data_IF_911797116402
#
_entry.id   IF_911797116402
#
_cell.length_a   1.000
_cell.length_b   1.000
_cell.length_c   1.000
_cell.angle_alpha   90.00
_cell.angle_beta   90.00
_cell.angle_gamma   90.00
#
_symmetry.space_group_name_H-M   'P 1'
#
loop_
_entity.id
_entity.type
_entity.pdbx_description
1 polymer ?
#
# COMPACT_ATOMS: atom_id res chain seq x y z
N UNK A 1 -3.22 24.99 -27.02
CA UNK A 1 -3.40 24.18 -26.13
C UNK A 1 -2.62 22.99 -25.84
N UNK A 2 -1.52 23.02 -24.82
CA UNK A 2 -0.19 22.35 -24.68
C UNK A 2 -1.17 21.18 -23.44
N UNK A 3 -2.18 20.30 -23.77
CA UNK A 3 -2.32 19.27 -23.03
C UNK A 3 -1.28 18.00 -23.44
N UNK A 4 -0.91 17.19 -22.46
CA UNK A 4 0.18 16.41 -22.49
C UNK A 4 -0.80 15.26 -22.81
N UNK A 5 -2.06 14.97 -22.39
CA UNK A 5 -2.52 14.25 -23.02
C UNK A 5 -2.84 13.88 -24.18
N UNK A 6 -3.05 12.70 -24.67
CA UNK A 6 -3.53 11.83 -25.92
C UNK A 6 -4.05 10.40 -26.16
N UNK A 7 -5.01 10.04 -27.42
CA UNK A 7 -5.73 9.27 -26.84
C UNK A 7 -5.00 8.24 -27.81
N UNK A 8 -5.17 7.12 -26.91
CA UNK A 8 -4.55 5.79 -26.62
C UNK A 8 -5.68 4.76 -26.59
N UNK A 9 -5.26 3.45 -27.13
CA UNK A 9 -5.94 2.19 -27.00
C UNK A 9 -4.92 1.36 -26.01
N UNK A 10 -5.65 1.13 -24.52
CA UNK A 10 -4.83 0.26 -23.81
C UNK A 10 -5.21 -1.34 -23.67
N UNK A 11 -4.63 -2.09 -24.63
CA UNK A 11 -4.70 -3.70 -24.04
C UNK A 11 -4.73 -3.89 -23.15
N UNK A 12 -5.73 -4.72 -22.14
CA UNK A 12 -5.26 -5.54 -20.87
C UNK A 12 -5.86 -7.06 -20.77
N UNK A 13 -4.72 -7.71 -20.56
CA UNK A 13 -5.58 -9.24 -20.44
C UNK A 13 -4.50 -9.95 -18.70
N UNK A 14 -5.49 -10.42 -18.22
CA UNK A 14 -4.82 -10.93 -16.86
C UNK A 14 -4.46 -10.17 -16.07
N UNK A 15 -4.75 -9.04 -15.92
CA UNK A 15 -4.29 -7.67 -15.02
C UNK A 15 -3.47 -7.01 -15.24
N UNK A 16 -2.69 -7.26 -16.40
CA UNK A 16 -1.28 -6.40 -16.82
C UNK A 16 -1.78 -5.88 -18.40
N UNK A 17 -1.22 -4.88 -18.75
CA UNK A 17 -1.20 -4.40 -19.54
C UNK A 17 -0.06 -4.44 -21.18
N UNK A 18 -0.71 -5.04 -21.73
CA UNK A 18 -0.05 -5.83 -23.30
C UNK A 18 0.14 -4.49 -23.99
N UNK A 19 -0.60 -3.80 -24.22
CA UNK A 19 -0.33 -2.85 -25.29
C UNK A 19 -0.56 -1.24 -25.26
N UNK A 20 0.27 -0.59 -25.73
CA UNK A 20 -0.15 0.73 -25.76
C UNK A 20 -0.22 1.27 -27.18
N UNK A 21 -1.27 1.73 -27.58
CA UNK A 21 -1.33 2.56 -29.28
C UNK A 21 -1.76 3.04 -29.28
N UNK A 22 -1.78 4.03 -30.72
CA UNK A 22 -2.25 4.88 -30.96
C UNK A 22 -3.78 4.91 -31.55
N UNK A 23 -4.68 5.57 -31.31
CA UNK A 23 -6.25 5.40 -31.71
C UNK A 23 -6.13 5.04 -32.90
N UNK A 24 -6.72 3.46 -33.17
CA UNK A 24 -7.11 3.34 -35.05
C UNK A 24 -8.32 2.64 -34.66
N UNK A 25 -8.99 1.95 -36.24
CA UNK A 25 -10.43 1.53 -36.00
C UNK A 25 -10.27 0.04 -35.06
N UNK A 26 -10.81 -0.21 -33.97
CA UNK A 26 -10.83 -1.46 -33.58
C UNK A 26 -11.93 -1.66 -33.43
N UNK A 27 -12.40 -2.69 -33.50
CA UNK A 27 -13.76 -3.51 -33.30
C UNK A 27 -15.14 -3.64 -31.89
N UNK A 28 -13.66 -3.51 -30.91
CA UNK A 28 -14.37 -3.65 -29.57
C UNK A 28 -12.96 -2.95 -28.49
N UNK A 29 -13.64 -1.70 -27.83
CA UNK A 29 -12.93 -0.64 -27.27
C UNK A 29 -14.07 -0.22 -26.44
N UNK A 30 -13.93 -0.36 -25.00
CA UNK A 30 -14.60 0.67 -24.06
C UNK A 30 -13.77 2.44 -24.35
N UNK A 31 -14.98 2.69 -24.79
CA UNK A 31 -14.10 4.52 -24.93
C UNK A 31 -14.99 4.65 -23.06
N UNK A 32 -13.88 5.65 -22.60
CA UNK A 32 -14.00 6.34 -21.42
C UNK A 32 -14.28 7.34 -21.56
N UNK A 33 -15.15 8.38 -20.95
CA UNK A 33 -15.14 9.64 -20.65
C UNK A 33 -13.78 10.11 -19.67
N UNK A 34 -13.17 11.03 -19.91
CA UNK A 34 -11.93 11.65 -19.47
C UNK A 34 -10.43 10.90 -19.49
N UNK A 35 -9.62 10.86 -18.45
CA UNK A 35 -8.51 10.78 -18.72
C UNK A 35 -8.03 9.71 -18.33
N UNK A 36 -6.65 8.43 -18.24
CA UNK A 36 -6.42 7.39 -17.42
C UNK A 36 -5.54 8.02 -17.07
N UNK A 37 -5.14 7.72 -15.90
CA UNK A 37 -3.83 7.76 -14.94
C UNK A 37 -3.65 6.12 -14.67
N UNK A 38 -2.18 6.24 -13.92
CA UNK A 38 -1.95 4.83 -13.42
C UNK A 38 -2.47 4.93 -11.64
N UNK A 39 -3.07 4.29 -11.21
CA UNK A 39 -3.13 4.24 -9.99
C UNK A 39 -2.18 4.72 -8.98
N UNK A 40 -2.89 5.69 -7.92
CA UNK A 40 -1.95 5.85 -7.02
C UNK A 40 -1.41 4.69 -6.28
N UNK A 41 -0.18 5.28 -5.74
CA UNK A 41 0.32 4.22 -4.85
C UNK A 41 0.40 5.47 -3.33
N UNK A 42 -0.23 4.89 -2.51
CA UNK A 42 0.15 5.61 -1.19
C UNK A 42 1.33 4.94 -0.14
N UNK A 43 1.73 5.59 0.13
CA UNK A 43 3.52 5.08 0.71
C UNK A 43 3.03 5.20 2.01
N UNK A 44 2.35 5.51 3.01
CA UNK A 44 2.10 5.82 4.25
C UNK A 44 0.80 6.14 4.65
N UNK A 45 0.10 4.78 4.46
CA UNK A 45 -1.09 4.70 5.60
C UNK A 45 -0.73 4.20 7.06
N UNK A 46 -1.83 4.09 7.50
CA UNK A 46 -2.03 3.13 9.11
C UNK A 46 -3.71 3.10 8.86
N UNK A 47 -3.36 1.77 8.72
CA UNK A 47 -5.01 0.84 8.39
C UNK A 47 -5.04 0.48 10.28
N UNK A 48 -4.17 0.78 10.93
CA UNK A 48 -4.56 -0.01 12.28
C UNK A 48 -5.30 -0.91 12.86
N UNK A 49 -5.40 -2.12 12.05
CA UNK A 49 -5.18 -3.29 11.99
C UNK A 49 -4.10 -4.51 11.86
N UNK A 50 -3.71 -5.21 13.16
CA UNK A 50 -4.98 -5.83 14.07
C UNK A 50 -4.99 -4.50 15.44
N UNK A 51 -5.66 -4.85 16.35
CA UNK A 51 -5.64 -3.64 17.65
C UNK A 51 -6.55 -2.65 17.93
N UNK A 52 -6.50 -1.75 16.82
CA UNK A 52 -7.47 -0.34 17.28
C UNK A 52 -8.36 -0.46 15.60
N UNK A 53 -8.94 -1.33 15.43
CA UNK A 53 -9.98 -1.28 13.96
C UNK A 53 -10.85 -0.59 13.89
N UNK A 54 -11.37 0.07 14.81
CA UNK A 54 -12.58 0.71 15.11
C UNK A 54 -12.17 2.48 14.63
N UNK A 55 -10.66 2.92 14.20
CA UNK A 55 -10.08 3.55 13.88
C UNK A 55 -10.35 3.67 12.18
N UNK A 56 -9.60 2.81 11.95
CA UNK A 56 -9.74 1.91 10.26
C UNK A 56 -9.72 0.87 10.51
N UNK A 57 -9.16 -0.12 8.97
CA UNK A 57 -9.32 -1.58 9.02
C UNK A 57 -8.79 -1.37 7.72
N UNK A 58 -8.21 -2.89 7.31
CA UNK A 58 -7.80 -2.66 6.07
C UNK A 58 -8.85 -3.03 4.68
N UNK A 59 -10.20 -3.49 4.96
CA UNK A 59 -11.15 -3.36 4.32
C UNK A 59 -11.50 -2.00 3.78
N UNK A 60 -12.51 -1.57 5.01
CA UNK A 60 -12.61 0.12 5.06
C UNK A 60 -11.98 0.82 4.32
N UNK A 61 -10.32 0.76 4.35
CA UNK A 61 -9.15 1.71 4.07
C UNK A 61 -9.20 1.52 2.62
N UNK A 62 -9.31 0.32 2.51
CA UNK A 62 -8.86 -0.18 0.90
C UNK A 62 -9.89 0.40 0.24
N UNK A 63 -11.19 -0.19 0.58
CA UNK A 63 -11.90 0.33 -0.43
C UNK A 63 -12.25 1.98 -0.48
N UNK A 64 -11.63 2.81 0.42
CA UNK A 64 -11.94 4.20 0.50
C UNK A 64 -10.13 4.91 -0.42
N UNK A 65 -9.12 3.52 -0.34
CA UNK A 65 -7.95 3.88 -1.02
C UNK A 65 -8.89 3.89 -2.69
N UNK A 66 -9.26 2.95 -3.25
CA UNK A 66 -9.99 2.48 -4.59
C UNK A 66 -10.71 3.69 -4.77
N UNK A 67 -11.78 4.26 -3.91
CA UNK A 67 -12.54 5.75 -4.64
C UNK A 67 -11.96 6.69 -4.67
N UNK A 68 -10.99 6.54 -4.15
CA UNK A 68 -9.44 7.61 -4.65
C UNK A 68 -8.57 7.89 -5.79
N UNK A 69 -8.86 6.46 -6.14
CA UNK A 69 -8.10 6.09 -7.50
C UNK A 69 -6.70 5.61 -6.96
N UNK A 70 -6.15 5.74 -5.98
CA UNK A 70 -5.29 4.57 -5.12
C UNK A 70 -5.51 3.35 -5.34
N UNK A 71 -4.46 2.18 -6.12
CA UNK A 71 -4.73 1.42 -5.94
C UNK A 71 -3.52 0.00 -5.29
N UNK A 72 -2.36 1.05 -5.19
CA UNK A 72 -1.65 -0.03 -3.91
C UNK A 72 -1.68 1.00 -2.24
N UNK A 73 -1.47 0.40 -1.21
CA UNK A 73 -1.01 0.97 0.10
C UNK A 73 0.00 0.46 0.55
N UNK A 74 0.67 1.46 1.53
CA UNK A 74 1.83 1.16 2.45
C UNK A 74 1.91 1.10 3.88
N UNK A 75 1.21 0.02 4.74
CA UNK A 75 0.82 -0.06 5.46
C UNK A 75 2.22 0.34 7.04
N UNK A 76 1.96 1.33 7.89
CA UNK A 76 3.15 1.83 8.85
C UNK A 76 2.74 0.56 9.48
N UNK A 77 4.22 0.29 10.41
CA UNK A 77 3.96 -0.72 11.27
C UNK A 77 3.62 -0.60 12.70
N UNK A 78 3.23 0.91 13.05
CA UNK A 78 3.11 1.75 14.64
C UNK A 78 1.38 1.26 14.77
N UNK A 79 1.05 -0.10 14.59
CA UNK A 79 -0.47 -0.68 14.93
C UNK A 79 0.16 -1.07 16.81
N UNK A 80 -0.99 -1.21 17.38
CA UNK A 80 -1.15 -1.57 18.76
C UNK A 80 0.02 -2.79 19.05
N UNK A 81 0.19 -3.65 18.46
CA UNK A 81 1.38 -4.16 18.22
C UNK A 81 1.94 -3.98 17.00
N UNK A 82 3.75 -3.39 17.32
CA UNK A 82 4.00 -2.94 16.27
C UNK A 82 5.06 -4.12 15.22
N UNK A 83 5.16 -3.80 14.31
CA UNK A 83 5.70 -5.05 13.50
C UNK A 83 7.12 -4.97 13.75
N UNK A 84 7.77 -5.48 14.92
CA UNK A 84 9.05 -5.25 15.28
C UNK A 84 9.92 -6.83 14.68
N UNK A 85 9.06 -8.27 14.23
CA UNK A 85 10.21 -9.03 14.50
C UNK A 85 9.04 -10.15 13.25
N UNK A 86 9.95 -11.30 12.96
CA UNK A 86 8.82 -11.71 11.79
C UNK A 86 7.31 -12.43 12.36
N UNK A 87 7.62 -13.41 13.69
CA UNK A 87 6.15 -13.64 14.13
C UNK A 87 4.93 -12.76 13.30
N UNK A 88 5.14 -11.35 14.55
CA UNK A 88 4.45 -10.19 14.36
C UNK A 88 3.80 -10.11 12.60
N UNK A 89 5.25 -9.97 11.82
CA UNK A 89 5.17 -9.35 10.02
C UNK A 89 4.08 -10.89 9.57
N UNK A 90 4.49 -11.68 9.92
CA UNK A 90 3.84 -13.09 9.57
C UNK A 90 2.25 -13.28 9.91
N UNK A 91 2.13 -12.48 11.12
CA UNK A 91 0.80 -12.88 12.21
C UNK A 91 -0.07 -11.91 11.26
N UNK A 92 0.06 -10.49 10.85
CA UNK A 92 -0.24 -9.24 10.24
C UNK A 92 -0.34 -9.93 9.24
N UNK A 93 0.46 -10.49 7.94
CA UNK A 93 -0.17 -10.61 6.45
C UNK A 93 -1.14 -11.66 6.44
N UNK A 94 -1.08 -12.59 7.18
CA UNK A 94 -2.24 -13.88 7.31
C UNK A 94 -3.58 -13.40 7.54
N UNK A 95 -3.44 -12.38 8.22
CA UNK A 95 -4.83 -11.66 9.00
C UNK A 95 -5.64 -10.50 8.12
N UNK A 96 -4.24 -10.01 7.30
CA UNK A 96 -4.84 -9.35 6.07
C UNK A 96 -5.34 -9.84 4.85
N UNK A 97 -4.65 -10.99 4.73
CA UNK A 97 -4.95 -11.74 3.50
C UNK A 97 -6.65 -12.39 3.49
N UNK A 98 -7.10 -11.48 2.24
CA UNK A 98 -8.64 -11.30 1.69
C UNK A 98 -9.11 -10.19 1.95
N UNK A 99 -8.59 -9.19 2.95
CA UNK A 99 -9.18 -8.11 3.55
C UNK A 99 -9.10 -7.23 3.03
N UNK A 100 -8.04 -7.31 2.18
CA UNK A 100 -7.61 -6.10 1.15
C UNK A 100 -8.32 -6.04 -0.21
N UNK A 101 -8.94 -4.77 -0.42
CA UNK A 101 -9.64 -4.60 -1.77
C UNK A 101 -8.24 -3.86 -3.01
N UNK A 102 -7.30 -3.60 -2.35
CA UNK A 102 -6.41 -3.32 -3.44
C UNK A 102 -5.14 -3.75 -3.35
N UNK A 103 -3.96 -3.75 -3.56
CA UNK A 103 -2.62 -4.08 -3.58
C UNK A 103 -2.42 -3.58 -2.12
N UNK A 104 -1.31 -4.02 -1.55
CA UNK A 104 -0.65 -3.64 -0.19
C UNK A 104 1.23 -4.16 0.66
N UNK A 105 1.62 -3.44 0.56
CA UNK A 105 2.87 -3.86 1.86
C UNK A 105 2.81 -3.46 2.83
N UNK A 106 3.90 -4.29 3.27
CA UNK A 106 3.64 -3.84 5.06
C UNK A 106 5.37 -3.44 5.20
N UNK A 107 6.17 -2.12 5.56
CA UNK A 107 6.82 -1.95 7.19
C UNK A 107 6.95 -2.79 7.92
N UNK A 108 7.92 -3.03 7.92
CA UNK A 108 8.80 -3.28 9.80
C UNK A 108 9.29 -2.15 10.08
N UNK A 109 9.25 -2.38 11.50
CA UNK A 109 9.98 -1.64 12.19
C UNK A 109 11.20 -1.59 12.75
N UNK A 110 12.03 -0.67 13.07
CA UNK A 110 13.45 -0.83 13.27
C UNK A 110 13.42 -0.21 14.74
N UNK A 111 13.64 -0.78 15.93
CA UNK A 111 13.96 -0.47 17.24
C UNK A 111 14.86 0.02 18.04
N UNK A 112 16.28 -0.20 17.10
CA UNK A 112 17.61 -0.28 17.46
C UNK A 112 18.80 -0.87 17.67
N UNK A 113 17.36 -2.25 17.79
CA UNK A 113 18.78 -3.50 17.89
C UNK A 113 17.90 -4.98 17.65
N UNK A 114 16.74 -4.64 16.49
CA UNK A 114 16.15 -5.57 15.87
C UNK A 114 16.38 -5.84 14.72
N UNK A 115 17.67 -5.74 14.21
CA UNK A 115 18.02 -5.33 12.42
C UNK A 115 17.72 -7.01 12.11
N UNK A 116 18.65 -8.23 12.89
CA UNK A 116 18.24 -9.15 12.23
C UNK A 116 17.11 -10.06 12.85
N UNK A 117 15.87 -9.17 12.97
CA UNK A 117 14.39 -9.62 13.26
C UNK A 117 13.57 -8.73 12.42
N UNK A 118 14.61 -7.92 11.21
CA UNK A 118 13.29 -7.64 10.28
C UNK A 118 12.87 -8.71 9.40
N UNK A 119 11.44 -8.88 8.56
CA UNK A 119 11.12 -10.00 7.88
C UNK A 119 11.52 -9.20 6.78
N UNK A 120 12.37 -10.22 5.64
CA UNK A 120 12.61 -10.22 4.25
C UNK A 120 11.91 -9.35 3.24
N UNK A 121 10.76 -9.99 3.69
CA UNK A 121 9.11 -9.22 2.20
C UNK A 121 8.96 -8.09 2.74
N UNK A 122 9.27 -7.36 3.85
CA UNK A 122 9.20 -5.97 4.33
C UNK A 122 9.50 -4.93 3.00
N UNK A 123 8.59 -4.35 2.84
CA UNK A 123 8.92 -3.11 2.02
C UNK A 123 9.80 -2.20 1.96
N UNK A 124 10.09 -2.03 3.09
CA UNK A 124 11.24 -0.99 3.88
C UNK A 124 11.30 -1.46 5.52
N UNK A 125 11.99 -0.75 6.01
CA UNK A 125 11.95 -0.13 7.29
C UNK A 125 11.78 1.09 7.73
N UNK A 126 10.36 1.17 8.90
CA UNK A 126 10.40 2.13 9.47
C UNK A 126 11.08 2.85 10.72
N UNK A 127 11.90 3.95 10.75
CA UNK A 127 12.56 4.07 11.93
C UNK A 127 11.81 5.23 12.69
N UNK A 128 11.44 5.47 14.01
CA UNK A 128 10.77 6.55 14.30
C UNK A 128 11.64 7.34 15.60
N UNK A 129 12.10 8.15 15.16
CA UNK A 129 13.00 9.41 16.33
C UNK A 129 12.37 9.96 17.11
N UNK A 130 10.97 10.38 16.81
CA UNK A 130 10.45 11.14 17.81
C UNK A 130 9.38 10.18 18.66
N UNK A 131 8.92 11.03 19.31
CA UNK A 131 7.88 10.87 20.05
C UNK A 131 6.61 9.91 19.58
N UNK A 132 6.55 8.71 19.16
CA UNK A 132 5.11 8.66 18.84
C UNK A 132 4.92 7.63 20.13
N UNK A 133 3.59 8.27 20.58
CA UNK A 133 2.32 7.95 21.88
C UNK A 133 3.90 6.98 22.60
N UNK A 134 4.15 6.88 23.60
CA UNK A 134 5.47 6.44 24.51
C UNK A 134 5.37 4.89 24.24
N UNK A 135 4.27 4.14 23.26
CA UNK A 135 4.25 2.73 23.19
C UNK A 135 5.79 1.81 22.48
N UNK A 136 6.13 3.07 21.33
CA UNK A 136 7.18 2.52 20.51
C UNK A 136 8.19 3.39 20.58
N UNK A 137 9.20 3.34 21.28
CA UNK A 137 10.36 3.64 20.86
C UNK A 137 11.58 3.31 20.57
N UNK A 138 12.31 3.46 19.44
CA UNK A 138 13.70 3.32 19.05
C UNK A 138 14.19 3.46 20.74
N UNK A 139 14.75 2.84 21.53
CA UNK A 139 16.16 3.47 22.52
C UNK A 139 16.97 3.57 21.89
N UNK A 140 17.44 4.73 21.61
CA UNK A 140 18.68 5.46 21.20
C UNK A 140 19.57 5.24 22.60
N UNK A 141 20.64 4.52 22.06
CA UNK A 141 21.69 4.93 22.93
C UNK A 141 21.87 6.19 23.72
N UNK A 142 21.99 6.32 24.84
CA UNK A 142 22.35 7.46 25.87
C UNK A 142 23.51 6.69 26.93
#
# INVERSE_FOLDING_TARGET
QNTFLRNFIIGISEGKITSIKKFQNIRKVIELSGAIFSGGVDAHVHFRDPGETEKEDFASGSISAIFGGTTTVLDMPNNLTPVIDYNVYDSKKSMINRRSYCNYGLYSMFTGNNSSLIHEESIGVKYIVGESNKRVRCRGDK
#
